data_IF_122612291093
#
_entry.id   IF_122612291093
#
_cell.length_a   1.000
_cell.length_b   1.000
_cell.length_c   1.000
_cell.angle_alpha   90.00
_cell.angle_beta   90.00
_cell.angle_gamma   90.00
#
_symmetry.space_group_name_H-M   'P 1'
#
loop_
_entity.id
_entity.type
_entity.pdbx_description
1 polymer ?
#
# COMPACT_ATOMS: atom_id res chain seq x y z
N UNK A 1 17.90 -10.37 9.67
CA UNK A 1 17.85 -8.69 10.05
C UNK A 1 18.02 -8.12 11.30
N UNK A 2 18.09 -8.75 12.37
CA UNK A 2 18.35 -8.26 13.44
C UNK A 2 19.55 -6.78 13.31
N UNK A 3 20.60 -7.22 12.51
CA UNK A 3 21.73 -6.51 12.59
C UNK A 3 21.12 -5.28 12.38
N UNK A 4 20.74 -5.26 10.56
CA UNK A 4 19.78 -4.22 10.17
C UNK A 4 18.92 -3.28 10.97
N UNK A 5 18.13 -3.95 11.47
CA UNK A 5 17.44 -3.41 12.87
C UNK A 5 18.24 -2.16 13.36
N UNK A 6 18.85 -3.33 14.28
CA UNK A 6 19.46 -2.38 15.66
C UNK A 6 20.54 -1.51 14.86
N UNK A 7 21.41 -0.84 13.64
CA UNK A 7 21.51 0.28 12.73
C UNK A 7 20.25 0.88 12.73
N UNK A 8 18.97 1.23 12.61
CA UNK A 8 18.21 2.01 12.15
C UNK A 8 17.63 2.80 13.38
N UNK A 9 18.08 1.78 14.78
CA UNK A 9 17.56 1.65 15.90
C UNK A 9 18.74 2.83 16.60
N UNK A 10 19.83 2.42 16.49
CA UNK A 10 20.71 3.23 17.07
C UNK A 10 21.09 4.86 16.26
N UNK A 11 20.53 5.02 15.47
CA UNK A 11 20.41 5.82 14.39
C UNK A 11 21.27 6.47 13.62
N UNK A 12 22.43 5.49 13.00
CA UNK A 12 23.07 4.90 12.47
C UNK A 12 23.23 5.85 10.56
N UNK A 13 21.95 5.51 10.42
CA UNK A 13 21.78 6.31 9.17
C UNK A 13 20.44 6.75 8.96
N UNK A 14 20.52 8.06 9.95
CA UNK A 14 19.33 8.82 10.04
C UNK A 14 19.25 9.38 8.64
N UNK A 15 19.85 9.75 7.44
CA UNK A 15 19.79 10.33 6.38
C UNK A 15 19.24 8.98 5.20
N UNK A 16 18.71 8.04 5.75
CA UNK A 16 18.07 7.11 4.74
C UNK A 16 16.54 7.46 4.45
N UNK A 17 17.07 8.23 3.00
CA UNK A 17 15.74 7.81 2.02
C UNK A 17 14.76 6.97 1.72
N UNK A 18 15.67 5.89 1.46
CA UNK A 18 15.37 4.57 0.49
C UNK A 18 15.57 3.33 1.41
N UNK A 19 14.85 2.30 1.39
CA UNK A 19 15.03 1.35 2.26
C UNK A 19 14.11 0.31 1.21
N UNK A 20 15.06 -0.51 0.38
CA UNK A 20 14.83 -1.52 -0.47
C UNK A 20 14.91 -3.30 0.10
N UNK A 21 14.39 -3.69 0.50
CA UNK A 21 14.47 -5.28 0.96
C UNK A 21 13.88 -5.83 0.30
N UNK A 22 13.58 -5.37 -0.64
CA UNK A 22 12.21 -6.73 -1.64
C UNK A 22 13.54 -8.07 -2.35
N UNK A 23 12.63 -9.32 -2.55
CA UNK A 23 13.32 -10.12 -2.96
C UNK A 23 14.18 -10.64 -2.48
N UNK A 24 14.23 -10.73 -1.04
CA UNK A 24 14.92 -11.31 0.26
C UNK A 24 14.27 -12.93 1.24
N UNK A 25 13.19 -12.94 0.69
CA UNK A 25 11.97 -14.23 1.33
C UNK A 25 12.51 -13.81 3.12
N UNK A 26 12.01 -12.84 3.30
CA UNK A 26 11.95 -12.25 4.90
C UNK A 26 11.32 -12.82 5.48
N UNK A 27 10.12 -13.34 5.24
CA UNK A 27 8.96 -13.59 5.96
C UNK A 27 8.19 -12.62 7.16
N UNK A 28 7.36 -12.80 7.72
CA UNK A 28 6.65 -11.90 8.83
C UNK A 28 7.51 -11.70 9.86
N UNK A 29 8.21 -12.79 10.18
CA UNK A 29 9.63 -13.06 11.34
C UNK A 29 10.66 -12.13 11.01
N UNK A 30 11.15 -12.01 9.61
CA UNK A 30 12.18 -11.85 9.27
C UNK A 30 12.54 -9.73 8.71
N UNK A 31 10.88 -9.68 8.63
CA UNK A 31 10.88 -8.31 8.17
C UNK A 31 10.17 -7.98 9.78
N UNK A 32 10.11 -8.19 10.85
CA UNK A 32 8.98 -7.89 11.81
C UNK A 32 10.47 -6.73 12.87
N UNK A 33 11.40 -7.34 13.05
CA UNK A 33 12.40 -6.36 13.56
C UNK A 33 12.58 -4.65 13.03
N UNK A 34 12.46 -4.88 11.06
CA UNK A 34 12.75 -3.70 10.54
C UNK A 34 11.48 -2.90 10.74
N UNK A 35 10.52 -2.84 10.50
CA UNK A 35 9.13 -2.52 10.79
C UNK A 35 8.73 -1.94 12.14
N UNK A 36 9.37 -2.85 13.38
CA UNK A 36 9.38 -2.38 14.55
C UNK A 36 10.11 -1.00 14.73
N UNK A 37 11.55 -1.46 14.53
CA UNK A 37 12.78 0.31 14.19
C UNK A 37 11.94 1.30 13.52
N UNK A 38 11.11 1.06 12.63
CA UNK A 38 10.73 1.72 11.56
C UNK A 38 8.91 2.49 12.65
N UNK A 39 8.57 1.65 13.24
CA UNK A 39 7.54 2.18 14.19
C UNK A 39 7.31 2.64 15.81
N UNK A 40 8.80 2.90 16.31
CA UNK A 40 9.55 3.44 17.20
C UNK A 40 10.19 5.00 16.25
N UNK A 41 10.21 4.91 14.77
CA UNK A 41 10.28 6.40 15.00
C UNK A 41 12.07 6.41 13.96
N UNK A 42 12.50 5.13 13.95
CA UNK A 42 13.60 4.70 13.37
C UNK A 42 13.56 5.55 11.50
N UNK A 43 14.75 6.68 11.16
CA UNK A 43 15.00 7.28 9.66
C UNK A 43 13.75 7.77 9.03
N UNK A 44 13.37 9.03 10.35
CA UNK A 44 12.23 9.93 9.83
C UNK A 44 12.73 10.65 8.68
N UNK A 45 13.48 10.63 7.58
CA UNK A 45 13.91 10.96 6.43
C UNK A 45 13.16 9.86 5.39
N UNK A 46 12.95 8.65 5.67
CA UNK A 46 12.62 7.48 4.82
C UNK A 46 11.27 7.96 3.58
N UNK A 47 11.64 7.86 2.22
CA UNK A 47 10.68 8.55 1.20
C UNK A 47 10.42 7.20 0.34
N UNK A 48 11.00 5.83 0.37
CA UNK A 48 10.66 4.82 -0.19
C UNK A 48 10.77 3.85 0.54
N UNK A 49 9.91 2.66 0.93
CA UNK A 49 10.36 1.09 1.72
C UNK A 49 9.72 0.24 0.13
N UNK A 50 10.39 -0.58 -0.02
CA UNK A 50 10.61 -1.68 -0.86
C UNK A 50 10.73 -2.91 -0.31
N UNK A 51 9.27 -3.74 -0.06
CA UNK A 51 8.86 -4.59 0.63
C UNK A 51 8.57 -6.24 -0.40
N UNK A 52 8.63 -6.02 -1.61
CA UNK A 52 8.03 -6.59 -2.81
C UNK A 52 8.54 -8.10 -2.48
N UNK A 53 8.08 -9.22 -2.89
CA UNK A 53 8.44 -10.85 -3.17
C UNK A 53 9.51 -11.20 -1.84
N UNK A 54 8.64 -10.90 -0.62
CA UNK A 54 9.79 -11.20 0.72
C UNK A 54 8.76 -12.25 1.64
N UNK A 55 7.71 -12.83 0.65
CA UNK A 55 6.88 -14.05 1.60
C UNK A 55 6.28 -13.49 2.33
N UNK A 56 5.29 -12.05 2.45
CA UNK A 56 5.08 -11.70 3.87
C UNK A 56 3.69 -11.93 3.53
N UNK A 57 3.31 -11.65 5.18
CA UNK A 57 1.55 -12.16 5.10
C UNK A 57 1.11 -10.66 6.35
N UNK A 58 -0.01 -11.73 7.02
CA UNK A 58 -1.13 -10.34 7.64
C UNK A 58 -0.45 -10.10 8.90
N UNK A 59 0.59 -10.35 9.70
CA UNK A 59 1.00 -10.22 10.75
C UNK A 59 2.05 -9.04 10.37
N UNK A 60 2.77 -8.67 8.75
CA UNK A 60 3.46 -8.00 8.62
C UNK A 60 2.73 -6.65 8.48
N UNK A 61 1.25 -7.31 7.65
CA UNK A 61 -0.11 -6.12 7.48
C UNK A 61 0.38 -5.43 9.17
N UNK A 62 -0.13 -6.52 10.50
CA UNK A 62 -0.15 -5.39 11.08
C UNK A 62 1.21 -4.39 11.90
N UNK A 63 2.20 -4.74 11.65
CA UNK A 63 3.33 -4.44 11.54
C UNK A 63 3.92 -2.96 10.75
N UNK A 64 3.29 -2.97 9.68
CA UNK A 64 3.12 -2.02 8.82
C UNK A 64 2.06 -0.93 8.79
N UNK A 65 0.70 -1.00 9.33
CA UNK A 65 0.09 -0.56 10.28
C UNK A 65 0.54 0.88 11.35
N UNK A 66 1.02 -0.33 12.73
CA UNK A 66 1.78 0.12 13.56
C UNK A 66 2.94 1.64 12.84
N UNK A 67 3.55 1.19 11.91
CA UNK A 67 4.61 1.51 11.29
C UNK A 67 4.05 3.32 10.79
N UNK A 68 2.90 2.69 9.55
CA UNK A 68 2.33 3.95 9.32
C UNK A 68 1.47 4.64 10.19
N UNK A 69 1.50 4.46 11.05
CA UNK A 69 0.93 5.42 11.97
C UNK A 69 1.51 6.48 12.72
N UNK A 70 3.01 6.40 12.99
CA UNK A 70 4.24 6.64 13.41
C UNK A 70 4.81 7.83 12.75
N UNK A 71 4.41 9.61 13.31
CA UNK A 71 4.75 10.73 12.72
C UNK A 71 6.09 10.59 12.05
N UNK A 72 6.98 9.91 11.99
CA UNK A 72 8.21 10.08 11.94
C UNK A 72 8.09 9.47 10.07
N UNK A 73 6.60 8.45 9.73
CA UNK A 73 6.84 8.56 8.19
C UNK A 73 5.90 9.42 7.82
N UNK A 74 5.47 10.96 7.67
CA UNK A 74 4.96 11.64 7.47
C UNK A 74 5.59 11.84 5.87
N UNK A 75 6.81 11.49 5.58
CA UNK A 75 7.78 11.64 3.77
C UNK A 75 7.56 10.53 3.55
N UNK A 76 6.93 9.12 3.50
CA UNK A 76 6.98 8.07 3.06
C UNK A 76 5.84 8.55 1.67
N UNK A 77 6.89 8.22 0.79
CA UNK A 77 5.96 8.57 -1.14
C UNK A 77 5.79 7.63 -1.64
N UNK A 78 6.69 6.37 -1.26
CA UNK A 78 6.49 5.33 -2.44
C UNK A 78 6.43 4.09 -1.31
N UNK A 79 5.55 2.85 -1.20
CA UNK A 79 5.52 2.15 -0.43
C UNK A 79 5.26 0.64 -1.40
N UNK A 80 6.11 0.12 -1.58
CA UNK A 80 6.09 -1.35 -2.42
C UNK A 80 5.60 -3.26 -1.67
N UNK A 81 4.30 -3.63 -1.84
CA UNK A 81 4.25 -4.35 -0.89
C UNK A 81 4.18 -5.86 -2.00
N UNK A 82 4.20 -5.52 -3.14
CA UNK A 82 3.70 -6.42 -4.19
C UNK A 82 4.47 -7.55 -3.81
N UNK A 83 3.78 -9.04 -4.38
CA UNK A 83 4.36 -10.43 -4.65
C UNK A 83 4.22 -11.30 -3.28
N UNK A 84 3.61 -10.72 -2.35
CA UNK A 84 3.46 -11.29 -0.94
C UNK A 84 2.00 -12.25 -0.61
N UNK A 85 1.87 -12.67 0.41
CA UNK A 85 0.07 -13.51 0.79
C UNK A 85 -0.27 -12.45 1.90
N UNK A 86 -0.62 -11.57 1.29
CA UNK A 86 -1.44 -10.59 2.14
C UNK A 86 -2.90 -10.52 1.89
N UNK A 87 -3.92 -11.15 3.15
CA UNK A 87 -5.16 -11.55 2.94
C UNK A 87 -5.82 -10.13 2.86
N UNK A 88 -6.97 -10.22 2.30
CA UNK A 88 -7.95 -9.06 2.23
C UNK A 88 -7.99 -8.37 3.86
N UNK A 89 -7.80 -10.05 4.71
CA UNK A 89 -7.87 -9.44 6.29
C UNK A 89 -6.87 -8.50 6.89
N UNK A 90 -5.30 -8.91 6.33
CA UNK A 90 -4.48 -8.11 6.56
C UNK A 90 -4.03 -6.67 6.24
N UNK A 91 -4.71 -6.50 4.96
CA UNK A 91 -4.44 -5.43 4.05
C UNK A 91 -5.57 -4.34 4.74
N UNK A 92 -7.24 -4.82 5.21
CA UNK A 92 -7.71 -3.84 6.02
C UNK A 92 -7.10 -3.82 7.38
N UNK A 93 -5.94 -4.30 7.66
CA UNK A 93 -5.21 -3.49 9.12
C UNK A 93 -4.59 -2.46 9.17
N UNK A 94 -3.89 -2.58 7.51
CA UNK A 94 -2.88 -1.23 7.12
C UNK A 94 -3.97 -0.43 6.77
N UNK A 95 -4.97 -0.51 5.45
CA UNK A 95 -6.20 0.89 5.23
C UNK A 95 -6.84 1.01 6.04
N UNK A 96 -7.14 0.46 7.40
CA UNK A 96 -6.96 1.41 8.28
C UNK A 96 -6.23 2.50 9.20
N UNK A 97 -5.15 2.21 9.13
CA UNK A 97 -4.14 3.29 9.65
C UNK A 97 -3.83 3.93 8.41
N UNK A 98 -3.75 4.19 7.65
CA UNK A 98 -4.32 5.04 6.59
C UNK A 98 -5.09 5.53 6.37
N UNK A 99 -6.72 4.93 6.46
CA UNK A 99 -7.98 5.75 6.70
C UNK A 99 -7.60 6.73 7.85
N UNK A 100 -7.18 6.15 8.95
CA UNK A 100 -6.78 7.26 10.12
C UNK A 100 -5.69 8.55 9.60
N UNK A 101 -5.15 8.96 8.47
CA UNK A 101 -3.92 9.92 7.88
C UNK A 101 -2.79 9.31 8.12
N UNK A 102 -2.55 8.55 8.59
CA UNK A 102 -1.24 7.33 8.08
C UNK A 102 -0.57 7.97 6.88
N UNK A 103 0.73 8.06 6.74
CA UNK A 103 1.43 8.43 5.57
C UNK A 103 0.84 9.25 4.22
N UNK A 104 0.92 10.70 5.13
CA UNK A 104 -0.10 11.78 4.60
C UNK A 104 0.68 12.17 2.90
N UNK A 105 1.85 11.41 2.68
CA UNK A 105 2.51 12.19 1.42
C UNK A 105 2.22 10.91 0.59
N UNK A 106 1.78 9.49 0.98
CA UNK A 106 2.34 8.49 0.20
C UNK A 106 1.88 8.51 -1.32
N UNK A 107 2.70 8.36 -2.57
CA UNK A 107 2.08 8.83 -3.63
C UNK A 107 2.08 7.79 -3.99
N UNK A 108 2.99 6.11 -4.57
CA UNK A 108 3.02 4.80 -5.08
C UNK A 108 2.30 4.09 -3.74
N UNK A 109 1.14 3.25 -4.20
CA UNK A 109 1.36 1.87 -3.27
C UNK A 109 1.12 1.12 -4.47
N UNK A 110 1.91 -0.08 -4.50
CA UNK A 110 2.04 -1.06 -4.95
C UNK A 110 1.23 -2.26 -4.37
N UNK A 111 0.53 -2.56 -4.79
CA UNK A 111 -0.55 -4.30 -3.84
C UNK A 111 -0.69 -5.11 -5.27
N UNK A 112 0.04 -5.28 -5.79
CA UNK A 112 -0.35 -6.48 -6.97
C UNK A 112 0.39 -7.54 -6.66
N UNK A 113 -0.36 -8.81 -6.88
CA UNK A 113 -0.02 -9.86 -6.74
C UNK A 113 0.10 -10.21 -5.08
N UNK A 114 -0.64 -9.71 -3.80
CA UNK A 114 -0.80 -10.36 -2.37
C UNK A 114 -1.58 -10.70 -2.13
N UNK A 115 -2.65 -11.42 -2.86
CA UNK A 115 -3.47 -12.34 -2.47
C UNK A 115 -5.21 -11.56 -2.44
N UNK A 116 -4.95 -10.30 -2.49
CA UNK A 116 -5.56 -8.84 -2.53
C UNK A 116 -7.43 -9.74 -2.54
N UNK A 117 -8.27 -10.08 -1.55
CA UNK A 117 -9.60 -10.48 -2.20
C UNK A 117 -10.86 -9.14 -2.30
N UNK A 118 -12.17 -9.46 -1.92
CA UNK A 118 -13.16 -8.33 -2.25
C UNK A 118 -12.65 -7.34 -0.92
N UNK A 119 -12.74 -7.92 0.17
CA UNK A 119 -12.70 -7.65 1.74
C UNK A 119 -11.12 -6.02 1.83
N UNK A 120 -10.43 -6.81 1.32
CA UNK A 120 -9.10 -5.99 0.54
C UNK A 120 -9.22 -4.76 0.03
N UNK A 121 -9.76 -5.12 -1.34
CA UNK A 121 -10.47 -3.80 -2.24
C UNK A 121 -11.01 -2.67 -1.38
N UNK A 122 -12.06 -3.09 -0.98
CA UNK A 122 -12.89 -2.47 -0.21
C UNK A 122 -12.11 -1.80 1.03
N UNK A 123 -11.58 -2.30 2.00
CA UNK A 123 -10.53 -1.32 2.95
C UNK A 123 -9.28 -0.14 1.82
N UNK A 124 -9.13 -0.36 0.87
CA UNK A 124 -8.65 0.29 0.57
C UNK A 124 -9.20 1.57 -0.40
N UNK A 125 -10.72 0.83 -0.52
CA UNK A 125 -11.71 2.34 -1.05
C UNK A 125 -11.78 3.25 -0.07
N UNK A 126 -12.24 2.71 0.99
CA UNK A 126 -12.47 3.50 2.32
C UNK A 126 -11.45 4.42 2.78
N UNK A 127 -10.10 3.64 2.60
CA UNK A 127 -9.08 4.67 2.98
C UNK A 127 -8.31 5.56 1.85
N UNK A 128 -9.21 5.42 0.88
CA UNK A 128 -8.97 6.60 -0.30
C UNK A 128 -9.80 7.59 -0.08
N UNK A 129 -11.27 7.34 0.56
CA UNK A 129 -12.13 8.65 1.19
C UNK A 129 -11.36 9.38 2.27
N UNK A 130 -10.84 8.93 3.37
CA UNK A 130 -10.44 9.63 4.20
C UNK A 130 -8.73 10.17 4.48
N UNK A 131 -8.23 9.41 3.96
CA UNK A 131 -6.61 9.63 4.33
C UNK A 131 -5.47 9.51 2.94
N UNK A 132 -5.53 8.59 1.73
CA UNK A 132 -4.74 8.47 0.97
C UNK A 132 -5.14 9.52 -0.27
N UNK A 133 -4.88 10.88 0.95
CA UNK A 133 -4.52 12.38 -0.51
C UNK A 133 -4.32 12.42 -1.37
N UNK A 134 -2.35 12.36 -1.11
CA UNK A 134 -1.71 12.40 -1.90
C UNK A 134 -1.27 11.02 -2.92
N UNK A 135 -1.62 10.25 -2.86
CA UNK A 135 -2.06 9.18 -3.94
C UNK A 135 -2.19 9.21 -5.56
N UNK A 136 -0.98 9.09 -6.07
CA UNK A 136 -1.02 9.24 -7.52
C UNK A 136 -0.88 7.80 -8.37
N UNK A 137 -0.70 6.72 -7.62
CA UNK A 137 -0.67 5.49 -8.12
C UNK A 137 -1.08 4.91 -7.45
N UNK A 138 -2.08 3.44 -7.32
CA UNK A 138 -2.56 2.58 -7.09
C UNK A 138 -2.14 1.25 -8.23
N UNK A 139 -2.15 0.10 -7.88
CA UNK A 139 -1.91 -1.05 -8.19
C UNK A 139 -2.37 -2.31 -7.55
N UNK A 140 -3.47 -3.14 -7.75
CA UNK A 140 -4.21 -3.81 -7.59
C UNK A 140 -4.35 -5.49 -8.38
N UNK A 141 -3.62 -4.89 -9.43
CA UNK A 141 -3.56 -6.71 -10.40
C UNK A 141 -2.65 -7.37 -10.55
N UNK A 142 -3.33 -8.73 -10.74
CA UNK A 142 -2.98 -9.73 -10.15
C UNK A 142 -3.47 -10.37 -9.18
N UNK A 143 -4.45 -9.59 -8.37
CA UNK A 143 -5.40 -9.86 -7.21
C UNK A 143 -6.48 -10.79 -7.77
N UNK A 144 -7.37 -11.25 -6.90
CA UNK A 144 -8.46 -12.23 -7.27
C UNK A 144 -9.56 -11.25 -6.74
N UNK A 145 -10.41 -10.58 -6.41
CA UNK A 145 -11.29 -10.05 -6.30
C UNK A 145 -12.68 -9.75 -6.92
N UNK A 146 -13.92 -9.82 -6.49
CA UNK A 146 -15.11 -10.07 -6.82
C UNK A 146 -15.72 -8.13 -7.79
N UNK A 147 -16.77 -8.72 -8.93
CA UNK A 147 -16.90 -6.82 -8.69
C UNK A 147 -17.41 -6.10 -7.91
N UNK A 148 -18.10 -6.47 -6.86
CA UNK A 148 -18.01 -5.97 -5.57
C UNK A 148 -17.15 -4.66 -4.90
N UNK A 149 -15.83 -5.59 -4.91
CA UNK A 149 -14.32 -4.66 -4.75
C UNK A 149 -13.87 -3.76 -5.98
N UNK A 150 -14.50 -4.04 -7.36
CA UNK A 150 -14.35 -3.08 -8.63
C UNK A 150 -15.13 -2.00 -7.97
N UNK A 151 -16.78 -2.04 -7.92
CA UNK A 151 -17.86 -0.99 -7.33
C UNK A 151 -17.51 -0.49 -6.08
N UNK A 152 -16.96 -0.67 -5.46
CA UNK A 152 -16.29 -0.25 -4.15
C UNK A 152 -15.09 1.04 -4.28
N UNK A 153 -14.26 0.62 -5.11
CA UNK A 153 -13.34 1.69 -5.47
C UNK A 153 -14.03 2.46 -6.52
N UNK A 154 -15.17 2.44 -7.43
CA UNK A 154 -15.64 3.30 -8.30
C UNK A 154 -16.86 4.31 -7.55
N UNK A 155 -16.81 3.49 -6.61
CA UNK A 155 -18.16 4.43 -5.56
C UNK A 155 -17.63 5.01 -4.95
N UNK A 156 -16.22 4.91 -4.71
CA UNK A 156 -15.04 5.86 -3.71
C UNK A 156 -14.92 7.12 -4.33
N UNK A 157 -14.43 6.51 -6.14
CA UNK A 157 -13.39 7.53 -6.47
C UNK A 157 -14.96 8.16 -7.26
N UNK A 158 -15.70 8.09 -7.51
CA UNK A 158 -16.98 9.17 -7.43
C UNK A 158 -17.76 9.67 -6.32
N UNK A 159 -16.99 9.53 -5.09
CA UNK A 159 -17.53 10.09 -3.66
C UNK A 159 -16.39 11.37 -3.66
N UNK A 160 -14.83 11.40 -4.66
CA UNK A 160 -13.90 12.09 -4.30
C UNK A 160 -12.75 11.16 -3.36
N UNK A 161 -12.64 10.09 -3.34
CA UNK A 161 -11.28 9.64 -2.78
C UNK A 161 -10.75 9.79 -3.65
N UNK A 162 -9.39 9.25 -3.38
CA UNK A 162 -7.71 9.35 -4.01
C UNK A 162 -7.78 10.51 -4.93
N UNK A 163 -8.11 11.95 -4.39
CA UNK A 163 -8.09 13.30 -5.09
C UNK A 163 -6.81 13.22 -6.32
N UNK A 164 -5.56 13.25 -5.97
CA UNK A 164 -4.72 13.30 -6.88
C UNK A 164 -4.52 11.87 -7.90
N UNK A 165 -5.34 11.08 -7.89
CA UNK A 165 -5.27 9.73 -8.31
C UNK A 165 -4.76 9.91 -9.49
N UNK A 166 -3.51 9.91 -10.17
CA UNK A 166 -3.57 10.00 -11.58
C UNK A 166 -3.00 8.51 -12.95
N UNK A 167 -3.37 7.19 -11.47
CA UNK A 167 -2.36 5.94 -12.09
C UNK A 167 -3.12 4.78 -11.42
N UNK A 168 -4.43 4.39 -11.90
CA UNK A 168 -5.03 2.91 -11.53
C UNK A 168 -5.01 1.98 -12.21
N UNK A 169 -4.19 0.44 -11.32
CA UNK A 169 -3.73 -0.62 -12.38
C UNK A 169 -4.64 -1.75 -11.75
N UNK A 170 -5.50 -2.53 -12.57
CA UNK A 170 -6.81 -3.61 -11.60
C UNK A 170 -6.34 -4.57 -13.15
N UNK A 171 -7.06 -6.04 -12.48
CA UNK A 171 -6.46 -7.24 -13.48
C UNK A 171 -7.41 -6.61 -14.45
N UNK A 172 -7.23 -7.07 -16.07
CA UNK A 172 -7.85 -7.17 -16.88
C UNK A 172 -9.14 -7.03 -17.19
N UNK A 173 -9.74 -8.34 -16.82
CA UNK A 173 -10.95 -9.11 -16.70
C UNK A 173 -12.12 -7.79 -16.00
N UNK A 174 -11.79 -6.65 -14.77
CA UNK A 174 -11.80 -5.80 -14.14
C UNK A 174 -12.36 -4.22 -14.93
N UNK A 175 -11.79 -4.45 -16.01
CA UNK A 175 -11.99 -3.32 -17.07
C UNK A 175 -13.45 -2.91 -17.81
N UNK A 176 -13.60 -4.12 -17.78
CA UNK A 176 -15.08 -4.36 -18.22
C UNK A 176 -15.89 -4.40 -17.63
N UNK A 177 -15.62 -3.97 -16.44
CA UNK A 177 -16.80 -3.45 -15.51
C UNK A 177 -16.76 -1.99 -15.86
N UNK A 178 -18.26 -1.33 -16.06
CA UNK A 178 -18.52 -0.10 -16.60
C UNK A 178 -18.20 1.10 -15.32
N UNK A 179 -18.69 0.63 -14.15
CA UNK A 179 -18.35 1.16 -13.02
C UNK A 179 -16.89 2.19 -12.88
N UNK A 180 -15.67 1.16 -12.42
CA UNK A 180 -14.43 1.70 -12.85
C UNK A 180 -14.11 2.60 -14.00
N UNK A 181 -14.33 2.07 -14.96
CA UNK A 181 -13.56 2.65 -16.39
C UNK A 181 -14.74 4.09 -16.29
N UNK A 182 -15.91 4.41 -16.15
CA UNK A 182 -16.60 5.85 -15.69
C UNK A 182 -16.36 6.47 -14.65
N UNK A 183 -16.28 6.18 -14.23
CA UNK A 183 -15.19 6.50 -12.66
C UNK A 183 -13.40 7.27 -12.62
N UNK A 184 -12.96 7.00 -13.69
CA UNK A 184 -11.70 6.78 -14.25
C UNK A 184 -11.91 7.96 -14.99
N UNK A 185 -12.39 7.71 -16.18
CA UNK A 185 -12.70 9.15 -17.01
C UNK A 185 -12.93 10.42 -16.87
N UNK A 186 -14.12 10.27 -15.63
CA UNK A 186 -14.96 11.85 -14.80
C UNK A 186 -13.89 12.11 -14.33
N UNK A 187 -12.27 11.92 -14.09
CA UNK A 187 -11.62 12.26 -13.31
C UNK A 187 -10.25 12.60 -14.04
N UNK A 188 -10.05 12.32 -15.39
CA UNK A 188 -8.66 12.24 -16.13
C UNK A 188 -7.64 11.57 -15.59
N UNK A 189 -8.02 10.23 -14.78
CA UNK A 189 -6.57 9.61 -14.40
C UNK A 189 -6.51 8.99 -15.13
N UNK A 190 -5.28 8.63 -15.66
CA UNK A 190 -4.74 7.50 -16.37
C UNK A 190 -4.84 6.24 -16.15
N UNK A 191 -5.68 5.61 -15.90
CA UNK A 191 -6.32 4.21 -15.78
C UNK A 191 -5.31 3.42 -17.11
N UNK A 192 -5.02 2.10 -16.40
CA UNK A 192 -3.51 1.52 -17.30
C UNK A 192 -4.68 0.17 -17.16
N UNK A 193 -4.90 -0.31 -18.31
CA UNK A 193 -5.26 -1.66 -18.32
C UNK A 193 -4.00 -2.43 -18.57
N UNK A 194 -3.46 -3.58 -17.75
CA UNK A 194 -2.61 -4.37 -17.89
C UNK A 194 -3.56 -5.69 -18.77
N UNK A 195 -3.77 -5.39 -19.92
CA UNK A 195 -3.47 -6.97 -20.80
C UNK A 195 -2.80 -8.10 -20.35
N UNK A 196 -2.93 -8.89 -19.23
CA UNK A 196 -2.12 -9.91 -18.85
C UNK A 196 -3.21 -11.38 -19.24
#
# INVERSE_FOLDING_TARGET
MASLARLLDCGAVPSLERLDLSGKSLGDEGVRPVLDALARGACPLLRALGLGHDELGDASCVALAAMAAHPARARLEALDLSQNALSGSGVAALAGALARGGLPRLKSLQLYHTHLDTVGVEAVAESGKRGLRALESLSLHGNSFATAGVDALADALRGGAFPQLKRLVLPGQHWQHGGVKAACEAREALCVDMRG
#
